data_IF_291717570409
#
_entry.id   IF_291717570409
#
_cell.length_a   1.000
_cell.length_b   1.000
_cell.length_c   1.000
_cell.angle_alpha   90.00
_cell.angle_beta   90.00
_cell.angle_gamma   90.00
#
_symmetry.space_group_name_H-M   'P 1'
#
loop_
_entity.id
_entity.type
_entity.pdbx_description
1 polymer ?
#
# COMPACT_ATOMS: atom_id res chain seq x y z
N UNK A 1 -27.73 -35.53 42.04
CA UNK A 1 -26.93 -34.83 41.17
C UNK A 1 -27.99 -34.11 40.60
N UNK A 2 -27.70 -32.38 40.44
CA UNK A 2 -28.93 -31.75 39.83
C UNK A 2 -28.47 -31.32 38.84
N UNK A 3 -29.30 -31.59 37.62
CA UNK A 3 -29.05 -31.24 35.80
C UNK A 3 -29.88 -29.57 36.43
N UNK A 4 -29.15 -28.76 35.10
CA UNK A 4 -29.57 -27.74 35.15
C UNK A 4 -30.74 -27.54 34.02
N UNK A 5 -31.82 -27.05 34.04
CA UNK A 5 -32.41 -26.69 33.16
C UNK A 5 -31.82 -25.54 32.05
N UNK A 6 -32.36 -25.73 30.64
CA UNK A 6 -31.53 -25.46 29.44
C UNK A 6 -32.60 -25.11 28.81
N UNK A 7 -33.84 -24.26 28.51
CA UNK A 7 -34.79 -23.83 27.86
C UNK A 7 -34.04 -23.31 26.17
N UNK A 8 -34.98 -23.79 24.96
CA UNK A 8 -34.62 -22.85 23.95
C UNK A 8 -35.12 -21.86 23.86
N UNK A 9 -34.23 -20.75 23.13
CA UNK A 9 -34.76 -19.26 22.79
C UNK A 9 -36.21 -19.08 22.74
N UNK A 10 -36.68 -19.72 21.95
CA UNK A 10 -38.28 -19.81 21.27
C UNK A 10 -39.27 -20.51 22.38
N UNK A 11 -38.71 -20.68 23.89
CA UNK A 11 -39.64 -21.22 24.80
C UNK A 11 -40.01 -20.09 25.80
N UNK A 12 -40.34 -20.03 26.86
CA UNK A 12 -41.05 -19.24 27.91
C UNK A 12 -39.75 -19.29 28.89
N UNK A 13 -39.22 -17.79 29.14
CA UNK A 13 -38.23 -18.11 30.50
C UNK A 13 -38.12 -18.96 31.67
N UNK A 14 -37.94 -19.93 32.72
CA UNK A 14 -37.89 -20.39 33.65
C UNK A 14 -38.40 -18.85 34.73
N UNK A 15 -39.05 -19.65 35.66
CA UNK A 15 -39.47 -18.51 36.68
C UNK A 15 -38.44 -18.38 37.79
N UNK A 16 -37.27 -18.43 37.38
CA UNK A 16 -36.19 -18.43 38.11
C UNK A 16 -34.71 -19.40 38.15
N UNK A 17 -33.72 -18.29 38.17
CA UNK A 17 -32.39 -19.43 37.83
C UNK A 17 -31.99 -20.79 38.50
N UNK A 18 -32.14 -21.21 38.17
CA UNK A 18 -31.80 -23.07 38.53
C UNK A 18 -33.40 -23.48 38.78
N UNK A 19 -34.70 -23.20 38.12
CA UNK A 19 -35.81 -23.86 38.12
C UNK A 19 -34.84 -25.25 37.32
N UNK A 20 -36.13 -25.95 38.67
CA UNK A 20 -35.95 -27.77 37.90
C UNK A 20 -37.29 -28.02 38.14
N UNK A 21 -37.52 -27.98 36.87
CA UNK A 21 -39.34 -28.93 36.40
C UNK A 21 -39.58 -30.01 37.22
N UNK A 22 -41.16 -29.91 37.58
CA UNK A 22 -41.90 -30.72 38.08
C UNK A 22 -41.70 -32.20 37.25
N UNK A 23 -41.73 -33.60 38.16
CA UNK A 23 -41.24 -34.48 37.32
C UNK A 23 -42.08 -35.10 36.25
N UNK A 24 -42.84 -34.62 36.19
CA UNK A 24 -44.31 -34.66 35.17
C UNK A 24 -44.51 -33.49 34.18
N UNK A 25 -43.33 -32.58 34.14
CA UNK A 25 -42.75 -31.80 33.24
C UNK A 25 -42.94 -32.15 31.93
N UNK A 26 -44.05 -31.49 31.09
CA UNK A 26 -43.93 -31.86 29.55
C UNK A 26 -43.94 -30.27 28.82
N UNK A 27 -43.61 -29.73 27.64
CA UNK A 27 -43.56 -28.94 27.06
C UNK A 27 -44.96 -28.46 26.48
N UNK A 28 -45.34 -27.47 26.65
CA UNK A 28 -46.66 -27.02 25.94
C UNK A 28 -46.96 -27.23 24.21
N UNK A 29 -48.01 -27.41 23.47
CA UNK A 29 -47.35 -27.77 22.02
C UNK A 29 -47.52 -26.17 21.42
N UNK A 30 -47.71 -25.23 21.97
CA UNK A 30 -47.23 -23.59 21.69
C UNK A 30 -46.09 -23.04 21.68
N UNK A 31 -44.78 -23.88 22.55
CA UNK A 31 -43.63 -23.27 22.81
C UNK A 31 -42.79 -23.91 21.65
N UNK A 32 -43.50 -24.79 20.71
CA UNK A 32 -43.15 -25.05 19.44
C UNK A 32 -41.67 -26.54 19.86
N UNK A 33 -41.53 -27.11 19.10
CA UNK A 33 -40.66 -28.54 18.84
C UNK A 33 -39.25 -27.79 19.74
N UNK A 34 -38.79 -28.62 20.17
CA UNK A 34 -37.15 -28.92 20.90
C UNK A 34 -36.04 -28.99 19.37
N UNK A 35 -35.45 -27.90 19.11
CA UNK A 35 -34.31 -28.11 17.71
C UNK A 35 -33.30 -29.17 18.04
N UNK A 36 -33.48 -29.86 16.77
CA UNK A 36 -32.18 -30.81 16.46
C UNK A 36 -31.27 -30.72 17.26
N UNK A 37 -30.87 -31.47 18.42
CA UNK A 37 -29.68 -31.68 18.68
C UNK A 37 -29.13 -30.45 20.07
N UNK A 38 -30.71 -30.35 20.64
CA UNK A 38 -30.97 -29.53 21.80
C UNK A 38 -30.72 -30.20 22.94
N UNK A 39 -29.83 -29.95 24.08
CA UNK A 39 -29.95 -30.76 25.26
C UNK A 39 -31.05 -29.59 26.34
N UNK A 40 -31.85 -29.81 26.54
CA UNK A 40 -32.27 -29.05 27.57
C UNK A 40 -31.88 -29.69 29.31
N UNK A 41 -30.75 -30.79 29.41
CA UNK A 41 -30.52 -31.12 30.56
C UNK A 41 -29.05 -30.79 30.49
N UNK A 42 -28.45 -29.33 31.08
CA UNK A 42 -26.96 -29.86 31.56
C UNK A 42 -26.34 -30.16 32.37
N UNK A 43 -25.71 -31.53 32.44
CA UNK A 43 -25.18 -31.86 33.74
C UNK A 43 -24.07 -30.94 34.55
N UNK A 44 -24.13 -30.86 35.88
CA UNK A 44 -23.31 -29.92 35.96
C UNK A 44 -21.58 -29.77 35.76
N UNK A 45 -21.10 -28.67 35.03
CA UNK A 45 -20.62 -28.87 34.16
C UNK A 45 -19.04 -29.20 34.77
N UNK A 46 -18.19 -30.50 34.79
CA UNK A 46 -16.90 -30.70 34.90
C UNK A 46 -16.34 -29.31 34.04
N UNK A 47 -15.29 -28.74 34.45
CA UNK A 47 -14.37 -27.32 33.81
C UNK A 47 -13.92 -28.07 32.32
N UNK A 48 -14.38 -27.93 31.45
CA UNK A 48 -13.80 -27.90 30.19
C UNK A 48 -12.94 -27.76 30.09
N UNK A 49 -12.73 -29.02 30.57
CA UNK A 49 -10.63 -29.37 30.16
C UNK A 49 -10.07 -29.63 29.10
N UNK A 50 -11.22 -29.99 28.11
CA UNK A 50 -11.00 -29.95 26.70
C UNK A 50 -11.26 -28.81 25.70
N UNK A 51 -10.66 -28.43 25.42
CA UNK A 51 -10.51 -26.92 24.64
C UNK A 51 -11.47 -27.12 24.07
N UNK A 52 -12.46 -26.39 23.10
CA UNK A 52 -13.43 -26.60 22.20
C UNK A 52 -12.42 -27.17 20.38
N UNK A 53 -13.11 -27.68 19.76
CA UNK A 53 -12.26 -28.15 18.48
C UNK A 53 -11.71 -26.53 18.21
N UNK A 54 -12.07 -25.68 17.78
CA UNK A 54 -12.16 -24.25 17.42
C UNK A 54 -11.38 -23.68 18.05
N UNK A 55 -10.26 -24.09 19.75
CA UNK A 55 -9.81 -23.10 20.33
C UNK A 55 -8.71 -24.35 20.12
N UNK A 56 -8.73 -25.81 20.00
CA UNK A 56 -7.67 -26.16 19.36
C UNK A 56 -6.98 -26.14 18.17
N UNK A 57 -7.83 -25.06 17.52
CA UNK A 57 -7.22 -24.53 16.08
C UNK A 57 -7.00 -23.59 15.86
N UNK A 58 -7.03 -22.50 16.74
CA UNK A 58 -6.23 -21.27 17.27
C UNK A 58 -5.32 -21.34 17.22
N UNK A 59 -4.51 -22.26 17.27
CA UNK A 59 -2.94 -22.50 17.60
C UNK A 59 -2.26 -23.17 16.08
N UNK A 60 -2.90 -23.53 15.52
CA UNK A 60 -2.45 -23.78 13.99
C UNK A 60 -2.91 -22.78 12.89
N UNK A 61 -1.64 -21.73 12.46
CA UNK A 61 -1.85 -20.61 11.53
C UNK A 61 -2.26 -21.17 10.42
N UNK A 62 -3.33 -20.78 10.00
CA UNK A 62 -3.53 -21.00 8.70
C UNK A 62 -2.65 -20.92 7.59
N UNK A 63 -1.85 -19.33 7.50
CA UNK A 63 -1.34 -18.78 6.85
C UNK A 63 0.70 -18.95 7.46
N UNK A 64 0.93 -19.75 8.30
CA UNK A 64 2.53 -20.35 8.75
C UNK A 64 2.81 -18.66 9.18
N UNK A 65 1.96 -18.04 9.62
CA UNK A 65 2.63 -16.71 10.43
C UNK A 65 2.02 -17.24 11.84
N UNK A 66 3.27 -17.44 12.91
CA UNK A 66 3.18 -17.55 14.31
C UNK A 66 1.84 -16.70 14.78
N UNK A 67 0.99 -16.99 15.99
CA UNK A 67 0.11 -16.10 16.77
C UNK A 67 1.55 -15.48 17.53
N UNK A 68 0.95 -14.02 17.63
CA UNK A 68 1.89 -12.94 18.36
C UNK A 68 1.02 -13.06 20.06
N UNK A 69 2.37 -13.25 20.83
CA UNK A 69 1.68 -12.50 22.16
C UNK A 69 0.95 -11.18 22.08
N UNK A 70 0.04 -11.34 22.65
CA UNK A 70 -0.69 -9.99 23.04
C UNK A 70 0.16 -8.90 23.42
N UNK A 71 0.07 -7.54 22.44
CA UNK A 71 0.61 -6.53 22.98
C UNK A 71 0.17 -5.88 24.20
N UNK A 72 0.85 -5.89 25.06
CA UNK A 72 0.61 -4.84 26.34
C UNK A 72 1.13 -3.72 26.35
N UNK A 73 1.97 -3.36 25.49
CA UNK A 73 2.06 -2.01 24.96
C UNK A 73 2.75 -1.68 23.46
N UNK A 74 1.82 -0.48 23.47
CA UNK A 74 2.14 -0.03 21.54
C UNK A 74 3.87 0.17 21.86
N UNK A 75 4.20 0.46 20.62
CA UNK A 75 5.70 0.49 20.61
C UNK A 75 6.27 2.01 20.26
N UNK A 76 4.64 2.14 19.49
CA UNK A 76 5.22 3.83 18.67
C UNK A 76 4.73 4.53 19.81
N UNK A 77 5.88 5.79 19.71
CA UNK A 77 5.63 6.78 20.80
C UNK A 77 5.47 7.59 19.73
N UNK A 78 4.31 9.21 19.90
CA UNK A 78 4.28 9.36 19.07
C UNK A 78 4.86 10.45 19.87
N UNK A 79 5.91 11.25 19.16
CA UNK A 79 6.64 12.43 19.70
C UNK A 79 6.23 14.02 19.02
N UNK A 80 5.44 13.99 17.76
CA UNK A 80 4.68 14.64 17.54
C UNK A 80 3.47 14.17 16.41
N UNK A 81 2.53 14.76 16.40
CA UNK A 81 1.42 14.29 15.13
C UNK A 81 2.65 14.56 13.46
N UNK A 82 2.41 13.28 13.17
CA UNK A 82 3.24 12.99 12.07
C UNK A 82 5.09 12.66 11.87
N UNK A 83 5.23 12.49 13.41
CA UNK A 83 6.79 12.22 13.33
C UNK A 83 6.84 11.08 14.01
N UNK A 84 6.86 10.05 13.52
CA UNK A 84 7.49 9.13 13.43
C UNK A 84 8.81 8.70 13.89
N UNK A 85 9.70 8.56 15.34
CA UNK A 85 10.86 8.37 15.37
C UNK A 85 11.74 6.95 15.30
N UNK A 86 10.96 5.84 15.30
CA UNK A 86 11.40 4.65 14.73
C UNK A 86 10.22 3.86 14.86
N UNK A 87 9.99 2.93 13.53
CA UNK A 87 9.08 1.70 13.78
C UNK A 87 9.68 0.47 13.91
N UNK A 88 9.33 -0.20 15.02
CA UNK A 88 10.35 -1.42 15.11
C UNK A 88 9.25 -2.49 14.94
N UNK A 89 8.41 -2.19 14.04
CA UNK A 89 7.39 -2.97 13.33
C UNK A 89 8.11 -3.22 12.08
N UNK A 90 8.51 -2.61 11.37
CA UNK A 90 9.09 -2.97 10.37
C UNK A 90 11.00 -4.45 9.99
N UNK A 91 11.16 -4.12 11.41
CA UNK A 91 12.14 -5.50 11.63
C UNK A 91 11.05 -6.88 12.14
N UNK A 92 9.80 -6.94 12.31
CA UNK A 92 9.63 -7.83 12.29
C UNK A 92 9.26 -8.84 10.97
N UNK A 93 9.63 -10.29 11.45
CA UNK A 93 9.42 -11.05 10.52
C UNK A 93 7.79 -11.64 9.73
N UNK A 94 7.16 -10.53 8.76
CA UNK A 94 5.82 -10.93 8.50
C UNK A 94 5.84 -11.80 7.15
N UNK A 95 6.49 -12.77 7.34
CA UNK A 95 7.02 -13.69 5.73
C UNK A 95 7.19 -12.50 4.34
N UNK A 96 7.46 -11.33 4.26
CA UNK A 96 8.25 -10.69 2.96
C UNK A 96 9.36 -10.62 3.30
N UNK A 97 9.81 -10.41 2.26
CA UNK A 97 11.70 -10.22 2.07
C UNK A 97 11.99 -9.09 2.66
N UNK A 98 12.86 -8.13 3.34
CA UNK A 98 13.11 -6.80 3.76
C UNK A 98 13.10 -5.88 2.59
N UNK A 99 12.76 -4.80 2.66
CA UNK A 99 12.49 -3.77 2.51
C UNK A 99 14.09 -3.96 1.44
N UNK A 100 14.71 -3.71 -0.08
CA UNK A 100 15.95 -3.77 -0.26
C UNK A 100 16.15 -2.05 0.25
N UNK A 101 17.96 -1.81 0.67
CA UNK A 101 17.82 -0.85 1.74
C UNK A 101 18.20 0.77 0.29
N UNK A 102 17.23 1.32 0.23
CA UNK A 102 17.77 2.32 -0.96
C UNK A 102 18.60 3.33 -0.70
N UNK A 103 19.62 3.33 -1.23
CA UNK A 103 20.86 3.73 -0.97
C UNK A 103 20.69 5.28 -1.25
N UNK A 104 20.05 6.41 -0.59
CA UNK A 104 19.88 8.01 -0.37
C UNK A 104 21.61 8.72 -1.30
N UNK A 105 22.26 8.85 -2.03
CA UNK A 105 23.02 9.60 -3.50
C UNK A 105 22.64 11.26 -3.12
N UNK A 106 22.06 12.17 -2.13
CA UNK A 106 21.73 13.35 -2.19
C UNK A 106 22.82 14.07 -3.43
N UNK A 107 24.67 14.12 -2.92
CA UNK A 107 24.97 14.55 -3.62
C UNK A 107 25.52 14.79 -5.41
N UNK A 108 25.16 13.18 -5.37
CA UNK A 108 25.33 12.49 -7.13
C UNK A 108 23.49 13.54 -7.34
N UNK A 109 22.42 13.36 -6.97
CA UNK A 109 21.71 14.18 -7.48
C UNK A 109 21.74 15.16 -7.69
N UNK A 110 22.66 16.31 -6.59
CA UNK A 110 22.86 17.89 -7.05
C UNK A 110 23.36 17.62 -8.00
N UNK A 111 24.56 16.94 -8.17
CA UNK A 111 25.58 17.34 -8.93
C UNK A 111 25.14 17.00 -10.61
N UNK A 112 24.21 16.25 -10.17
CA UNK A 112 23.50 15.63 -12.05
C UNK A 112 22.49 16.88 -12.31
N UNK A 113 22.17 17.73 -11.44
CA UNK A 113 21.12 18.93 -11.71
C UNK A 113 22.16 19.79 -12.14
N UNK A 114 22.90 20.01 -11.48
CA UNK A 114 23.96 21.09 -11.91
C UNK A 114 24.46 20.92 -13.15
N UNK A 115 25.16 20.16 -13.56
CA UNK A 115 25.46 19.27 -15.02
C UNK A 115 24.62 19.59 -16.26
N UNK A 116 23.18 19.40 -15.95
CA UNK A 116 22.54 19.33 -16.87
C UNK A 116 21.96 20.69 -16.88
N UNK A 117 21.86 21.63 -15.76
CA UNK A 117 21.35 22.72 -15.36
C UNK A 117 22.68 23.80 -16.80
N UNK A 118 23.85 23.79 -16.26
CA UNK A 118 25.20 24.47 -17.09
C UNK A 118 25.25 23.81 -18.69
N UNK A 119 24.59 22.90 -19.14
CA UNK A 119 24.66 22.07 -20.12
C UNK A 119 23.36 22.72 -20.81
N UNK A 120 22.44 22.69 -20.23
CA UNK A 120 21.50 23.78 -20.88
C UNK A 120 21.93 25.34 -21.39
N UNK A 121 22.23 25.97 -20.14
CA UNK A 121 22.74 26.81 -20.66
C UNK A 121 23.72 27.58 -22.01
N UNK A 122 24.98 26.16 -22.01
CA UNK A 122 25.69 26.19 -22.80
C UNK A 122 24.83 26.16 -24.38
N UNK A 123 24.00 25.59 -23.96
CA UNK A 123 23.35 24.52 -25.52
C UNK A 123 22.41 25.75 -25.86
N UNK A 124 22.05 26.79 -25.19
CA UNK A 124 21.16 28.01 -24.98
C UNK A 124 22.20 29.17 -26.00
N UNK A 125 23.08 29.15 -25.26
CA UNK A 125 24.37 30.11 -25.69
C UNK A 125 24.72 30.05 -27.22
N UNK A 126 25.49 28.91 -27.23
CA UNK A 126 25.55 28.14 -28.42
C UNK A 126 24.37 28.23 -30.01
N UNK A 127 23.29 28.02 -29.09
CA UNK A 127 22.28 28.55 -30.39
C UNK A 127 22.30 30.21 -30.77
N UNK A 128 22.11 31.26 -29.36
CA UNK A 128 22.09 32.40 -29.95
C UNK A 128 23.74 32.75 -30.86
N UNK A 129 24.67 32.27 -30.59
CA UNK A 129 25.78 32.48 -31.40
C UNK A 129 25.92 32.25 -32.47
N UNK A 130 24.76 30.76 -33.08
CA UNK A 130 24.86 30.15 -34.02
C UNK A 130 24.26 31.03 -35.00
N UNK A 131 22.67 31.52 -34.22
CA UNK A 131 22.05 32.37 -35.00
C UNK A 131 22.30 33.72 -35.16
N UNK A 132 23.05 34.35 -34.48
CA UNK A 132 24.11 35.74 -34.91
C UNK A 132 24.92 35.36 -36.21
N UNK A 133 25.64 34.68 -36.21
CA UNK A 133 26.91 33.96 -37.14
C UNK A 133 25.69 33.63 -38.34
N UNK A 134 24.61 32.89 -38.30
CA UNK A 134 24.41 33.16 -39.67
C UNK A 134 23.59 34.10 -40.26
N UNK A 135 23.21 35.35 -39.07
CA UNK A 135 22.37 36.63 -39.84
C UNK A 135 23.57 37.45 -40.43
N UNK A 136 24.23 37.19 -39.40
CA UNK A 136 25.59 38.11 -39.66
C UNK A 136 26.33 37.62 -41.67
N UNK A 137 26.45 36.41 -41.55
CA UNK A 137 26.56 35.66 -43.21
C UNK A 137 25.52 36.07 -44.20
N UNK A 138 24.11 36.08 -43.73
CA UNK A 138 22.68 36.23 -44.63
C UNK A 138 23.09 37.96 -44.56
N UNK A 139 23.70 38.28 -44.20
CA UNK A 139 23.64 40.20 -44.71
C UNK A 139 24.74 40.61 -45.10
N UNK A 140 26.16 40.17 -44.93
CA UNK A 140 27.48 40.47 -45.46
C UNK A 140 27.68 39.81 -47.10
N UNK A 141 27.92 37.93 -46.77
CA UNK A 141 28.49 37.59 -47.42
C UNK A 141 27.68 36.69 -48.67
N UNK A 142 26.48 36.62 -48.71
CA UNK A 142 25.48 36.03 -49.20
C UNK A 142 24.93 36.88 -50.37
N UNK A 143 25.04 38.42 -49.98
CA UNK A 143 24.86 38.99 -51.69
C UNK A 143 26.04 38.94 -52.62
N UNK A 144 27.45 39.05 -51.74
CA UNK A 144 28.08 38.85 -52.84
C UNK A 144 28.77 37.31 -53.22
N UNK A 145 28.10 36.58 -52.53
CA UNK A 145 28.04 35.35 -53.26
C UNK A 145 27.13 34.67 -54.38
N UNK A 146 25.74 35.82 -54.13
CA UNK A 146 24.76 35.52 -55.51
C UNK A 146 25.13 36.06 -56.14
N UNK A 147 25.30 37.61 -56.30
CA UNK A 147 25.97 38.33 -57.18
C UNK A 147 27.43 38.10 -57.83
N UNK A 148 28.20 37.28 -57.36
CA UNK A 148 29.33 36.80 -57.89
C UNK A 148 28.74 35.50 -58.69
N UNK A 149 27.77 34.65 -58.63
CA UNK A 149 27.15 33.40 -59.18
C UNK A 149 26.35 33.88 -60.36
N UNK A 150 25.87 35.10 -60.53
CA UNK A 150 25.09 35.65 -61.56
C UNK A 150 25.79 36.39 -62.26
N UNK A 151 26.53 37.25 -62.09
CA UNK A 151 27.30 38.31 -62.82
C UNK A 151 28.97 37.40 -63.34
N UNK A 152 28.87 35.99 -63.36
CA UNK A 152 30.32 35.26 -64.71
C UNK A 152 29.52 34.89 -65.95
N UNK A 153 28.36 35.18 -66.25
CA UNK A 153 28.07 34.72 -67.69
C UNK A 153 27.22 35.37 -68.37
N UNK A 154 27.82 37.09 -68.94
CA UNK A 154 27.70 37.85 -69.83
C UNK A 154 28.91 37.84 -70.80
N UNK A 155 28.88 37.37 -71.84
CA UNK A 155 29.88 37.59 -73.22
C UNK A 155 29.47 38.54 -73.69
N UNK A 156 30.55 39.62 -73.41
CA UNK A 156 30.81 40.58 -74.04
C UNK A 156 30.50 40.20 -75.34
N UNK A 157 29.20 41.94 -76.16
CA UNK A 157 28.99 41.80 -77.60
C UNK A 157 30.12 42.02 -78.51
N UNK A 158 30.20 41.57 -79.58
CA UNK A 158 31.20 41.58 -80.42
C UNK A 158 31.22 43.34 -81.03
N UNK A 159 31.78 43.50 -81.21
CA UNK A 159 32.29 45.20 -81.78
C UNK A 159 32.08 44.84 -83.26
N UNK A 160 31.65 45.40 -83.93
CA UNK A 160 32.08 45.40 -85.57
C UNK A 160 33.17 46.14 -85.81
N UNK A 161 34.13 45.52 -86.64
CA UNK A 161 35.19 46.25 -87.19
C UNK A 161 35.52 45.97 -89.04
#
# INVERSE_FOLDING_TARGET
MTERFNPPPNWPEPPHDGWTPPADFRPQHEWGPVPAGWRLWLGKQLPSRAGSPLQLSEDVPASGAQPRARVEAYPVSVLNPGMWTENHLEAEDYGFEPAKPVKNRPRLRLALTIVATVLGFLLAAATVVLFVQLTDFAVEDLPGMMTGWLGGSLPAPPGDS
#
